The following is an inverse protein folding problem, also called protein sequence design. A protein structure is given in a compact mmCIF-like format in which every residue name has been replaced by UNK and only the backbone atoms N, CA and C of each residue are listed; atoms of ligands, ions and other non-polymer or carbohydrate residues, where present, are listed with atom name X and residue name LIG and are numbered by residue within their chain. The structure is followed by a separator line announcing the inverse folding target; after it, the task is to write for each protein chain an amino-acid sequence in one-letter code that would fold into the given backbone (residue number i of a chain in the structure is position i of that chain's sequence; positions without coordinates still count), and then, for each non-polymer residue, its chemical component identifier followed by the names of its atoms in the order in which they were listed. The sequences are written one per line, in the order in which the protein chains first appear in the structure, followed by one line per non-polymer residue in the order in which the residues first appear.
data_IF_663094051274
#
_entry.id   IF_663094051274
#
_cell.length_a   1.000
_cell.length_b   1.000
_cell.length_c   1.000
_cell.angle_alpha   90.00
_cell.angle_beta   90.00
_cell.angle_gamma   90.00
#
_symmetry.space_group_name_H-M   'P 1'
#
loop_
_entity.id
_entity.type
_entity.pdbx_description
1 polymer ?
#
# COMPACT_ATOMS: atom_id res chain seq x y z
N UNK A 1 -4.00 15.37 -15.10
CA UNK A 1 -3.03 14.92 -15.80
C UNK A 1 -2.61 13.89 -15.76
N UNK A 2 -3.18 12.85 -15.37
CA UNK A 2 -2.58 11.12 -15.71
C UNK A 2 -2.86 10.04 -16.76
N UNK A 3 -3.35 10.40 -17.34
CA UNK A 3 -3.68 9.42 -19.09
C UNK A 3 -2.42 8.66 -19.80
N UNK A 4 -0.89 9.93 -19.47
CA UNK A 4 -0.16 9.72 -20.30
C UNK A 4 0.53 8.52 -20.02
N UNK A 5 0.71 7.97 -18.33
CA UNK A 5 1.47 6.74 -18.45
C UNK A 5 0.98 5.44 -18.76
N UNK A 6 -0.15 5.91 -18.65
CA UNK A 6 -1.19 4.69 -18.99
C UNK A 6 -1.38 4.42 -20.55
N UNK A 7 -1.14 5.60 -21.37
CA UNK A 7 -0.50 5.92 -23.23
C UNK A 7 0.81 5.18 -23.31
N UNK A 8 1.90 5.84 -22.60
CA UNK A 8 2.80 5.11 -22.78
C UNK A 8 3.33 3.39 -22.58
N UNK A 9 2.66 2.68 -21.49
CA UNK A 9 2.46 1.93 -21.24
C UNK A 9 1.92 0.92 -22.50
N UNK A 10 0.29 1.08 -22.81
CA UNK A 10 -0.24 0.63 -23.34
C UNK A 10 -0.12 0.77 -24.66
N UNK A 11 1.16 1.87 -25.46
CA UNK A 11 1.65 2.06 -27.22
C UNK A 11 2.40 0.89 -27.28
N UNK A 12 3.07 0.62 -26.41
CA UNK A 12 4.28 -0.97 -26.24
C UNK A 12 3.77 -1.91 -26.41
N UNK A 13 2.85 -2.23 -26.23
CA UNK A 13 2.03 -3.93 -26.34
C UNK A 13 1.98 -3.84 -27.70
N UNK A 14 1.35 -3.43 -28.44
CA UNK A 14 1.80 -3.34 -30.04
C UNK A 14 3.06 -3.65 -31.01
N UNK A 15 4.02 -3.19 -30.29
CA UNK A 15 5.41 -3.14 -31.00
C UNK A 15 6.32 -4.58 -30.58
N UNK A 16 6.02 -5.22 -29.41
CA UNK A 16 6.76 -6.76 -29.05
C UNK A 16 6.04 -7.63 -29.44
N UNK A 17 4.55 -7.95 -29.86
CA UNK A 17 4.36 -8.77 -30.24
C UNK A 17 3.91 -8.54 -31.57
N UNK A 18 4.15 -9.36 -32.65
CA UNK A 18 3.80 -9.56 -34.02
C UNK A 18 2.41 -9.78 -34.47
N UNK A 19 1.72 -9.56 -32.97
CA UNK A 19 0.50 -10.04 -33.46
C UNK A 19 -0.59 -8.72 -33.56
N UNK A 20 -0.97 -8.24 -34.38
CA UNK A 20 -1.78 -7.07 -34.35
C UNK A 20 -3.18 -7.45 -33.76
N UNK A 21 -3.41 -7.14 -31.93
CA UNK A 21 -4.09 -7.49 -31.44
C UNK A 21 -5.34 -6.39 -31.87
N UNK A 22 -6.18 -6.55 -32.54
CA UNK A 22 -7.39 -5.38 -32.79
C UNK A 22 -7.99 -4.83 -30.62
N UNK A 23 -7.58 -3.68 -30.73
CA UNK A 23 -8.29 -2.85 -29.48
C UNK A 23 -8.55 -1.83 -30.55
N UNK A 24 -9.80 -1.44 -30.63
CA UNK A 24 -10.57 0.07 -31.30
C UNK A 24 -10.70 1.26 -30.84
N UNK A 25 -9.27 1.07 -29.87
CA UNK A 25 -9.12 2.39 -29.02
C UNK A 25 -7.51 2.70 -28.82
N UNK A 26 -6.64 2.43 -29.62
CA UNK A 26 -5.92 2.54 -30.14
C UNK A 26 -5.24 4.41 -30.09
N UNK A 27 -4.89 5.09 -29.50
CA UNK A 27 -4.49 6.37 -29.72
C UNK A 27 -3.67 6.70 -31.03
N UNK A 28 -3.44 7.57 -31.83
CA UNK A 28 -2.27 7.83 -32.41
C UNK A 28 -0.83 8.01 -31.79
N UNK A 29 -0.73 8.68 -30.41
CA UNK A 29 0.53 8.73 -29.51
C UNK A 29 0.26 7.31 -29.06
N UNK A 30 0.34 5.88 -29.13
CA UNK A 30 0.46 4.49 -29.02
C UNK A 30 1.21 4.12 -29.83
N UNK A 31 0.77 4.51 -31.22
CA UNK A 31 2.13 3.54 -32.40
C UNK A 31 3.20 5.02 -32.71
N UNK A 32 3.18 6.30 -32.15
CA UNK A 32 4.14 7.11 -32.10
C UNK A 32 5.34 6.90 -31.15
N UNK A 33 4.91 5.99 -29.65
CA UNK A 33 6.00 5.59 -29.09
C UNK A 33 6.60 4.05 -29.34
N UNK A 34 5.84 3.18 -29.75
CA UNK A 34 6.61 2.22 -30.01
C UNK A 34 7.50 2.39 -31.90
N UNK A 35 6.99 2.85 -32.40
CA UNK A 35 8.06 4.35 -33.62
C UNK A 35 9.57 4.29 -33.16
N UNK A 36 9.10 5.01 -32.06
CA UNK A 36 10.23 6.07 -31.46
C UNK A 36 11.15 4.96 -30.53
N UNK A 37 10.81 3.96 -30.01
CA UNK A 37 11.63 3.11 -29.20
C UNK A 37 12.22 2.00 -30.46
N UNK A 38 11.67 2.15 -31.18
CA UNK A 38 12.08 0.95 -32.63
C UNK A 38 13.12 1.78 -33.26
N UNK A 39 13.06 3.55 -33.84
CA UNK A 39 13.42 4.10 -34.45
C UNK A 39 14.72 4.29 -33.72
N UNK A 40 15.01 4.13 -32.88
CA UNK A 40 16.40 4.74 -31.31
C UNK A 40 16.59 3.61 -31.25
N UNK A 41 16.43 2.37 -31.52
CA UNK A 41 16.85 1.18 -30.91
C UNK A 41 17.00 1.09 -29.46
N UNK A 42 16.15 2.00 -28.38
CA UNK A 42 16.65 1.81 -27.14
C UNK A 42 16.02 0.18 -27.13
N UNK A 43 17.14 -0.46 -25.62
CA UNK A 43 16.64 -1.65 -25.13
C UNK A 43 16.00 -0.92 -23.95
N UNK A 44 14.85 -2.37 -23.60
CA UNK A 44 13.51 -2.13 -23.00
C UNK A 44 13.23 -3.64 -22.40
N UNK A 45 12.91 -3.52 -21.50
CA UNK A 45 12.28 -4.30 -20.44
C UNK A 45 10.75 -4.13 -20.22
N UNK A 46 9.56 -5.15 -20.55
CA UNK A 46 8.15 -4.96 -20.62
C UNK A 46 8.03 -6.14 -19.86
N UNK A 47 7.14 -5.93 -18.47
CA UNK A 47 7.04 -6.85 -17.66
C UNK A 47 5.20 -7.01 -17.70
N UNK A 48 4.56 -8.12 -17.97
CA UNK A 48 2.73 -8.41 -18.12
C UNK A 48 2.71 -9.02 -16.72
N UNK A 49 1.47 -8.88 -16.21
CA UNK A 49 0.62 -9.83 -15.09
C UNK A 49 0.17 -11.05 -16.32
N UNK A 50 0.54 -12.12 -15.78
CA UNK A 50 0.34 -13.54 -16.37
C UNK A 50 -1.09 -13.88 -16.86
N UNK A 51 -2.09 -13.36 -15.54
CA UNK A 51 -3.00 -13.41 -15.39
C UNK A 51 -4.36 -12.74 -16.80
N UNK A 52 -4.19 -11.48 -16.79
CA UNK A 52 -4.61 -10.37 -16.89
C UNK A 52 -4.07 -8.88 -18.33
N UNK A 53 -2.92 -10.20 -18.43
CA UNK A 53 -1.90 -9.34 -19.73
C UNK A 53 -1.85 -7.68 -19.74
N UNK A 54 -2.20 -7.26 -18.21
CA UNK A 54 -1.61 -6.00 -18.14
C UNK A 54 -0.69 -5.59 -17.85
N UNK A 55 0.36 -4.95 -18.63
CA UNK A 55 1.82 -4.29 -18.31
C UNK A 55 1.91 -3.64 -16.79
N UNK A 56 2.82 -4.40 -16.39
CA UNK A 56 3.05 -4.37 -14.66
C UNK A 56 4.28 -3.34 -14.61
N UNK A 57 5.04 -3.48 -15.55
CA UNK A 57 6.33 -2.65 -15.78
C UNK A 57 6.82 -2.27 -17.16
N UNK A 58 7.09 -1.15 -17.13
CA UNK A 58 8.30 -0.89 -18.66
C UNK A 58 9.32 0.21 -18.12
N UNK A 59 10.14 -0.59 -18.64
CA UNK A 59 11.80 0.48 -18.08
C UNK A 59 13.01 0.14 -18.68
N UNK A 60 13.91 0.41 -18.60
CA UNK A 60 15.43 0.00 -18.83
C UNK A 60 15.78 -0.98 -18.00
N UNK A 61 16.07 -1.94 -18.89
CA UNK A 61 17.08 -3.62 -17.78
C UNK A 61 18.04 -2.89 -17.19
N UNK A 62 18.07 -2.14 -15.98
CA UNK A 62 19.27 -1.93 -15.67
C UNK A 62 19.45 -2.87 -14.79
N UNK A 63 18.51 -3.58 -13.90
CA UNK A 63 18.41 -4.32 -12.92
C UNK A 63 18.41 -5.40 -12.72
N UNK A 64 18.88 -6.34 -11.88
CA UNK A 64 18.24 -7.99 -11.70
C UNK A 64 17.61 -7.29 -10.76
N UNK A 65 16.34 -7.90 -10.74
CA UNK A 65 15.12 -7.93 -9.58
C UNK A 65 15.40 -8.69 -8.61
N UNK A 66 15.54 -8.33 -7.34
CA UNK A 66 15.71 -8.99 -5.75
C UNK A 66 14.33 -10.08 -5.84
N UNK A 67 13.30 -10.39 -5.62
CA UNK A 67 12.55 -10.61 -5.66
C UNK A 67 11.21 -10.21 -4.29
N UNK A 68 12.05 -8.86 -3.72
CA UNK A 68 11.61 -8.33 -2.91
C UNK A 68 11.08 -6.86 -3.21
N UNK A 69 9.38 -7.52 -3.49
CA UNK A 69 8.46 -6.35 -3.80
C UNK A 69 8.32 -4.66 -3.41
N UNK A 70 8.78 -4.25 -2.50
CA UNK A 70 9.19 -3.44 -1.95
C UNK A 70 10.35 -2.78 -3.01
N UNK A 71 11.31 -3.15 -2.65
CA UNK A 71 13.03 -3.35 -3.71
C UNK A 71 12.04 -3.20 -4.97
N UNK A 72 11.78 -4.30 -5.91
CA UNK A 72 11.66 -4.05 -6.96
C UNK A 72 10.91 -3.29 -7.40
N UNK A 73 9.76 -2.41 -6.46
CA UNK A 73 9.24 -1.24 -7.29
C UNK A 73 9.86 -0.06 -7.37
N UNK A 74 11.30 0.00 -6.07
CA UNK A 74 11.75 0.96 -6.35
C UNK A 74 13.08 0.80 -7.81
N UNK A 75 13.29 -0.27 -7.89
CA UNK A 75 14.03 -0.40 -8.90
C UNK A 75 13.62 -0.18 -10.53
N UNK A 76 12.15 -1.01 -10.50
CA UNK A 76 11.25 -0.46 -11.37
C UNK A 76 11.09 1.04 -11.94
N UNK A 77 10.81 1.96 -10.48
CA UNK A 77 10.88 3.32 -11.05
C UNK A 77 12.14 4.38 -11.68
N UNK A 78 13.62 3.65 -10.99
CA UNK A 78 14.38 4.11 -11.70
C UNK A 78 14.71 3.47 -12.94
N UNK A 79 14.10 2.27 -13.37
CA UNK A 79 14.21 1.98 -14.92
C UNK A 79 13.13 2.74 -15.78
N UNK A 80 12.08 3.43 -15.09
CA UNK A 80 10.63 3.50 -15.57
C UNK A 80 11.74 5.34 -16.27
N UNK A 81 11.53 6.16 -14.86
CA UNK A 81 12.13 7.49 -14.65
C UNK A 81 13.44 7.76 -15.77
N UNK A 82 14.25 6.50 -15.95
CA UNK A 82 15.51 6.67 -17.09
C UNK A 82 15.48 6.66 -18.46
N UNK A 83 14.31 5.18 -18.62
CA UNK A 83 13.52 5.07 -19.82
C UNK A 83 12.46 6.72 -20.22
N UNK A 84 11.98 7.17 -19.64
CA UNK A 84 11.49 8.46 -19.69
C UNK A 84 12.55 9.69 -20.05
N UNK A 85 13.60 9.57 -19.49
CA UNK A 85 14.58 10.76 -19.73
C UNK A 85 15.33 10.84 -20.92
N UNK A 86 15.27 9.24 -21.42
CA UNK A 86 15.97 8.90 -22.67
C UNK A 86 14.69 9.43 -23.85
N UNK A 87 13.47 9.38 -23.54
CA UNK A 87 12.39 9.57 -24.96
C UNK A 87 12.22 11.15 -24.31
N UNK A 88 12.30 11.67 -23.58
CA UNK A 88 12.20 13.27 -23.39
C UNK A 88 12.83 14.22 -24.66
N UNK A 89 13.83 13.98 -25.28
CA UNK A 89 14.52 14.84 -26.27
C UNK A 89 13.65 14.49 -27.42
N UNK A 90 12.38 13.74 -27.51
CA UNK A 90 11.53 13.73 -28.93
C UNK A 90 10.29 14.17 -28.44
N UNK A 91 9.99 14.66 -27.17
CA UNK A 91 8.59 15.44 -26.56
C UNK A 91 8.43 16.32 -26.31
N UNK A 92 9.47 17.15 -25.80
CA UNK A 92 9.96 18.70 -25.78
C UNK A 92 8.59 19.12 -24.71
N UNK A 93 9.22 19.40 -23.11
CA UNK A 93 9.03 20.92 -22.12
C UNK A 93 7.76 21.02 -22.08
N UNK A 94 6.49 20.47 -21.68
CA UNK A 94 5.73 20.94 -21.65
C UNK A 94 4.86 20.16 -20.22
N UNK A 95 5.47 19.42 -19.98
CA UNK A 95 4.41 18.47 -18.46
C UNK A 95 5.54 18.13 -17.48
N UNK A 96 6.72 18.45 -16.93
CA UNK A 96 6.96 18.35 -15.54
C UNK A 96 6.47 19.02 -14.79
N UNK A 97 6.11 18.22 -13.59
CA UNK A 97 6.08 18.88 -12.41
C UNK A 97 7.07 18.95 -11.94
N UNK A 98 7.27 20.35 -11.17
CA UNK A 98 8.80 20.18 -10.18
C UNK A 98 9.04 19.40 -8.92
N UNK A 99 8.39 18.46 -9.13
CA UNK A 99 8.35 17.22 -7.86
C UNK A 99 8.83 15.91 -8.12
N UNK A 100 9.54 15.48 -9.17
CA UNK A 100 10.23 14.95 -9.84
C UNK A 100 11.69 15.35 -9.55
N UNK A 101 12.10 15.84 -8.50
CA UNK A 101 13.55 15.98 -7.94
C UNK A 101 14.41 15.06 -7.49
N UNK A 102 14.94 14.08 -8.69
CA UNK A 102 15.67 13.02 -8.82
C UNK A 102 17.22 13.41 -8.72
N UNK A 103 18.04 13.15 -7.64
CA UNK A 103 19.16 13.79 -7.11
C UNK A 103 20.08 12.49 -8.04
N UNK A 104 20.92 12.86 -9.18
CA UNK A 104 21.75 11.42 -9.75
C UNK A 104 23.55 12.51 -9.62
N UNK A 105 24.03 11.08 -9.09
CA UNK A 105 25.28 11.58 -9.38
C UNK A 105 26.05 9.98 -9.84
N UNK A 106 27.10 10.77 -11.07
CA UNK A 106 27.25 9.22 -11.60
C UNK A 106 26.34 9.14 -13.08
N UNK A 107 26.82 8.04 -13.93
CA UNK A 107 25.87 7.71 -14.97
C UNK A 107 25.66 6.14 -14.97
N UNK A 108 24.81 5.68 -15.23
CA UNK A 108 24.36 4.40 -15.87
C UNK A 108 23.90 4.46 -17.15
N UNK A 109 25.26 3.93 -17.69
CA UNK A 109 24.89 3.63 -19.60
C UNK A 109 23.94 2.83 -19.72
N UNK A 110 23.15 2.37 -20.94
CA UNK A 110 21.77 1.61 -21.50
C UNK A 110 23.02 0.39 -22.15
N UNK A 111 22.69 -0.25 -22.13
CA UNK A 111 23.74 -1.77 -22.74
C UNK A 111 24.77 -2.45 -22.08
N UNK A 112 24.94 -1.49 -20.59
CA UNK A 112 25.94 -2.48 -19.36
C UNK A 112 24.71 -3.74 -18.94
N UNK A 113 24.86 -4.83 -18.79
CA UNK A 113 24.62 -5.64 -17.89
C UNK A 113 23.61 -5.54 -16.81
N UNK A 114 22.31 -6.20 -16.50
CA UNK A 114 21.64 -5.73 -15.47
C UNK A 114 22.63 -5.92 -14.31
N UNK A 115 22.43 -4.65 -13.12
CA UNK A 115 23.25 -5.41 -11.97
C UNK A 115 22.17 -5.63 -10.77
N UNK A 116 23.51 -6.68 -10.06
CA UNK A 116 22.75 -7.37 -8.65
C UNK A 116 23.35 -6.61 -7.75
N UNK A 117 24.36 -5.98 -8.03
CA UNK A 117 25.41 -5.11 -6.58
C UNK A 117 24.76 -3.84 -6.28
N UNK A 118 23.41 -4.19 -6.08
CA UNK A 118 23.30 -2.55 -5.43
C UNK A 118 22.46 -2.66 -4.18
N UNK A 119 22.75 -1.41 -3.34
CA UNK A 119 22.04 -1.26 -2.04
C UNK A 119 21.07 0.15 -1.98
N UNK A 120 19.94 -0.14 -1.17
CA UNK A 120 19.11 0.71 -0.83
C UNK A 120 18.56 1.12 0.38
N UNK A 121 18.81 2.41 0.43
CA UNK A 121 19.02 3.04 2.04
C UNK A 121 17.50 3.82 1.63
N UNK A 122 16.98 3.54 3.19
CA UNK A 122 15.58 4.48 3.20
C UNK A 122 15.69 4.88 4.56
N UNK A 123 15.66 6.89 4.65
CA UNK A 123 15.92 7.57 6.03
C UNK A 123 14.35 7.65 6.55
N UNK A 124 13.70 6.95 6.10
CA UNK A 124 12.28 7.59 5.95
C UNK A 124 11.29 8.26 5.53
N UNK A 125 12.32 9.53 4.56
CA UNK A 125 11.97 10.20 3.78
C UNK A 125 12.29 10.31 2.75
N UNK A 126 13.82 9.71 2.54
CA UNK A 126 14.66 9.39 0.88
C UNK A 126 14.79 8.63 0.73
N UNK A 127 14.34 7.60 -0.53
CA UNK A 127 14.95 6.41 -0.84
C UNK A 127 16.29 6.58 -1.55
N UNK A 128 17.44 6.24 -0.99
CA UNK A 128 19.13 6.48 -1.93
C UNK A 128 19.33 5.08 -2.59
N UNK A 129 19.22 4.58 -3.99
CA UNK A 129 19.94 3.31 -4.63
C UNK A 129 21.52 3.86 -5.04
N UNK A 130 22.50 3.21 -4.41
CA UNK A 130 23.65 3.11 -4.68
C UNK A 130 24.03 1.54 -5.42
N UNK A 131 24.67 2.19 -6.50
CA UNK A 131 25.24 1.20 -7.67
C UNK A 131 26.16 1.48 -8.26
N UNK A 132 27.54 0.44 -8.15
CA UNK A 132 28.60 0.92 -8.83
C UNK A 132 29.28 2.25 -9.09
N UNK A 133 29.38 2.68 -7.98
CA UNK A 133 30.00 4.16 -7.96
C UNK A 133 28.84 4.84 -8.19
N UNK A 134 27.30 4.68 -8.66
CA UNK A 134 26.67 5.84 -8.60
C UNK A 134 25.56 6.03 -7.70
N UNK A 135 24.93 6.91 -7.96
CA UNK A 135 24.14 6.98 -6.66
C UNK A 135 22.25 7.65 -6.94
N UNK A 136 21.59 7.21 -6.73
CA UNK A 136 20.04 7.93 -7.24
C UNK A 136 19.25 8.39 -5.92
N UNK A 137 18.91 9.07 -5.32
CA UNK A 137 18.08 9.90 -4.16
C UNK A 137 16.89 10.25 -4.60
N UNK A 138 15.82 9.97 -4.12
CA UNK A 138 14.23 10.18 -4.36
C UNK A 138 13.22 10.16 -3.30
N UNK A 139 12.38 11.08 -3.07
CA UNK A 139 11.18 10.86 -2.05
C UNK A 139 10.92 9.43 -2.00
N UNK A 140 10.58 9.00 -0.75
CA UNK A 140 9.60 7.79 -0.37
C UNK A 140 8.39 7.62 -0.55
N UNK A 141 8.07 8.40 -1.86
CA UNK A 141 6.51 8.67 -2.44
C UNK A 141 6.00 7.39 -2.74
N UNK A 142 4.69 6.74 -2.39
CA UNK A 142 4.01 5.55 -3.31
C UNK A 142 3.56 6.17 -4.31
N UNK A 143 3.33 7.01 -4.98
CA UNK A 143 2.34 7.36 -5.56
C UNK A 143 3.81 7.84 -6.90
N UNK A 144 4.82 8.44 -6.31
CA UNK A 144 6.04 8.64 -7.39
C UNK A 144 6.55 6.95 -7.85
N UNK A 145 6.49 6.56 -6.72
CA UNK A 145 7.35 5.26 -6.94
C UNK A 145 6.64 4.17 -7.77
N UNK A 146 5.52 4.38 -7.27
CA UNK A 146 4.50 3.07 -8.23
C UNK A 146 3.72 3.85 -9.48
N UNK A 147 4.46 4.98 -9.70
CA UNK A 147 3.73 5.93 -10.80
C UNK A 147 2.02 6.44 -10.85
N UNK A 148 1.29 5.90 -10.11
CA UNK A 148 -0.41 5.92 -9.77
C UNK A 148 -0.67 7.34 -9.19
N UNK A 149 -1.38 7.88 -9.81
CA UNK A 149 -2.26 9.22 -9.47
C UNK A 149 -3.43 8.76 -8.18
N UNK A 150 -3.58 9.31 -6.85
CA UNK A 150 -4.75 8.92 -6.03
C UNK A 150 -5.77 8.29 -6.61
N UNK A 151 -6.33 8.84 -7.41
CA UNK A 151 -7.44 7.75 -8.15
C UNK A 151 -7.14 6.29 -8.47
N UNK A 152 -5.87 6.28 -9.26
CA UNK A 152 -5.33 5.17 -9.56
C UNK A 152 -4.75 4.33 -8.17
N UNK A 153 -4.33 4.82 -7.42
CA UNK A 153 -3.66 4.34 -5.99
C UNK A 153 -5.60 3.25 -5.35
N UNK A 154 -6.16 4.25 -5.16
CA UNK A 154 -7.52 4.24 -4.90
C UNK A 154 -8.22 2.71 -5.20
N UNK A 155 -8.06 2.42 -6.66
CA UNK A 155 -8.37 1.15 -7.05
C UNK A 155 -7.72 0.60 -7.01
N UNK A 156 -6.18 0.73 -6.64
CA UNK A 156 -5.13 -0.15 -6.74
C UNK A 156 -5.13 -1.40 -5.22
N UNK A 157 -5.55 -0.80 -4.11
CA UNK A 157 -6.03 -1.11 -3.10
C UNK A 157 -7.46 -2.18 -3.47
N UNK A 158 -8.39 -1.79 -3.93
CA UNK A 158 -9.95 -1.97 -4.35
C UNK A 158 -9.43 -3.12 -4.52
N UNK A 159 -9.03 -3.26 -5.90
CA UNK A 159 -8.72 -4.60 -6.50
C UNK A 159 -8.27 -5.53 -5.99
N UNK A 160 -6.88 -5.22 -4.84
CA UNK A 160 -5.74 -6.13 -4.29
C UNK A 160 -6.61 -6.74 -3.25
N UNK A 161 -7.79 -5.90 -2.40
CA UNK A 161 -8.24 -6.43 -1.39
C UNK A 161 -9.33 -7.43 -2.21
N UNK A 162 -10.19 -7.59 -3.28
CA UNK A 162 -11.41 -8.26 -3.57
C UNK A 162 -10.76 -9.14 -4.79
N UNK A 163 -9.36 -9.53 -4.95
CA UNK A 163 -8.66 -10.64 -5.49
C UNK A 163 -8.29 -11.38 -4.11
N UNK A 164 -8.27 -11.65 -3.08
CA UNK A 164 -7.61 -11.89 -2.08
C UNK A 164 -8.80 -13.00 -1.50
N UNK A 165 -8.19 -14.36 -1.30
CA UNK A 165 -8.72 -15.02 -0.57
C UNK A 165 -9.30 -14.90 0.68
N UNK A 166 -10.50 -15.00 1.54
CA UNK A 166 -10.26 -15.38 3.04
C UNK A 166 -9.01 -16.25 3.50
N UNK A 167 -8.64 -15.68 4.61
CA UNK A 167 -7.53 -17.23 5.35
C UNK A 167 -8.62 -17.54 6.21
N UNK A 168 -8.21 -18.82 6.57
CA UNK A 168 -8.61 -19.72 7.25
C UNK A 168 -8.67 -19.03 8.94
N UNK A 169 -9.59 -19.14 9.28
CA UNK A 169 -9.97 -18.41 10.75
C UNK A 169 -10.09 -19.86 11.61
N UNK A 170 -9.08 -19.40 12.56
CA UNK A 170 -9.24 -20.47 13.65
C UNK A 170 -10.44 -20.02 14.97
N UNK A 171 -10.77 -20.69 15.30
CA UNK A 171 -12.06 -20.40 16.57
C UNK A 171 -11.50 -19.60 17.34
N UNK A 172 -11.78 -18.46 18.07
CA UNK A 172 -11.59 -18.11 19.14
C UNK A 172 -11.84 -18.64 20.87
N UNK A 173 -11.20 -18.92 21.46
CA UNK A 173 -11.88 -19.27 22.73
C UNK A 173 -12.74 -17.99 23.97
N UNK A 174 -13.83 -17.36 24.32
CA UNK A 174 -13.87 -17.04 24.76
C UNK A 174 -12.96 -16.89 26.19
N UNK A 175 -12.61 -15.46 26.84
CA UNK A 175 -11.52 -15.51 27.54
C UNK A 175 -12.25 -15.06 28.86
N UNK A 176 -12.23 -15.72 30.36
CA UNK A 176 -12.81 -15.63 31.38
C UNK A 176 -11.97 -15.43 32.58
N UNK A 177 -12.01 -13.93 33.33
CA UNK A 177 -11.11 -13.35 34.50
C UNK A 177 -11.15 -12.28 34.81
N UNK A 178 -10.21 -11.66 35.90
CA UNK A 178 -11.18 -10.34 36.58
C UNK A 178 -9.77 -9.20 36.75
N UNK A 179 -8.88 -10.00 35.86
CA UNK A 179 -7.85 -8.87 35.78
C UNK A 179 -7.14 -8.83 34.59
N UNK A 180 -7.38 -7.61 34.03
CA UNK A 180 -6.66 -7.34 32.44
C UNK A 180 -5.25 -6.72 32.75
N UNK A 181 -4.31 -7.76 32.23
CA UNK A 181 -2.76 -7.71 31.63
C UNK A 181 -2.70 -6.36 30.79
N UNK A 182 -2.43 -5.21 30.70
CA UNK A 182 -1.52 -4.59 29.16
C UNK A 182 -0.41 -4.76 28.89
N UNK A 183 -0.12 -4.92 27.64
CA UNK A 183 1.35 -5.24 27.29
C UNK A 183 1.54 -3.68 26.56
N UNK A 184 2.34 -2.87 27.20
CA UNK A 184 2.15 -1.56 26.34
C UNK A 184 3.07 -1.67 24.73
N UNK A 185 2.23 -1.42 23.98
CA UNK A 185 3.32 -0.99 22.63
C UNK A 185 3.76 0.18 22.15
N UNK A 186 3.83 0.56 20.76
CA UNK A 186 4.35 1.86 20.21
C UNK A 186 2.91 2.66 19.72
N UNK A 187 3.51 3.98 20.46
CA UNK A 187 2.80 4.93 20.18
C UNK A 187 2.92 5.53 17.90
N UNK A 188 1.94 5.79 17.84
CA UNK A 188 1.89 6.50 16.41
C UNK A 188 0.95 8.06 16.37
N UNK A 189 1.55 8.71 16.26
CA UNK A 189 1.29 10.26 16.18
C UNK A 189 1.17 10.72 17.83
N UNK A 190 0.52 10.21 18.61
CA UNK A 190 -0.54 10.90 19.71
C UNK A 190 -0.17 9.17 20.38
N UNK A 191 -0.22 9.14 21.86
CA UNK A 191 -0.38 8.07 22.71
C UNK A 191 -1.65 7.09 22.66
N UNK A 192 -2.43 7.82 22.23
CA UNK A 192 -4.10 7.76 22.12
C UNK A 192 -4.00 6.72 21.04
N UNK A 193 -3.30 6.42 19.89
CA UNK A 193 -2.92 5.33 18.60
C UNK A 193 -1.80 4.67 19.19
N UNK A 194 -1.82 3.31 19.03
CA UNK A 194 -1.48 2.76 19.70
C UNK A 194 -1.43 0.84 19.41
N UNK A 195 -0.11 0.31 19.57
CA UNK A 195 -0.13 -0.84 19.68
C UNK A 195 -0.32 -2.10 20.83
N UNK A 196 -0.74 -1.03 21.87
CA UNK A 196 -0.93 -2.01 22.97
C UNK A 196 -1.98 -3.63 22.93
N UNK A 197 -1.36 -4.45 23.88
CA UNK A 197 -2.08 -5.76 23.56
C UNK A 197 -2.47 -5.60 25.21
N UNK A 198 -3.76 -7.01 25.48
CA UNK A 198 -4.45 -7.01 26.22
C UNK A 198 -4.65 -8.75 26.73
N UNK A 199 -4.39 -8.93 28.05
CA UNK A 199 -4.41 -10.44 27.86
C UNK A 199 -5.06 -10.30 29.38
N UNK A 200 -5.59 -11.99 29.95
CA UNK A 200 -6.19 -12.42 30.71
C UNK A 200 -5.13 -12.94 31.60
N UNK A 201 -5.16 -13.45 32.85
CA UNK A 201 -4.27 -14.46 33.17
C UNK A 201 -5.46 -15.84 33.29
N UNK A 202 -4.65 -17.46 32.50
CA UNK A 202 -5.94 -18.28 33.03
C UNK A 202 -5.89 -18.76 34.15
N UNK A 203 -7.03 -19.09 34.55
CA UNK A 203 -7.59 -19.73 36.42
C UNK A 203 -6.99 -20.89 36.10
N UNK A 204 -6.71 -21.85 34.75
CA UNK A 204 -6.21 -22.68 34.96
C UNK A 204 -4.36 -23.15 34.81
N UNK A 205 -4.00 -22.15 34.48
CA UNK A 205 -2.35 -21.86 33.94
C UNK A 205 -1.78 -20.74 34.54
N UNK A 206 -0.40 -20.23 34.58
CA UNK A 206 -0.03 -19.26 35.23
C UNK A 206 0.26 -18.66 33.49
N UNK A 207 -0.67 -18.94 32.35
CA UNK A 207 -0.72 -18.68 31.14
C UNK A 207 -1.35 -17.10 30.97
N UNK A 208 -0.86 -16.01 30.23
CA UNK A 208 -1.36 -15.14 29.18
C UNK A 208 -2.45 -14.95 28.08
N UNK A 209 -3.51 -15.32 28.15
CA UNK A 209 -4.52 -15.42 27.23
C UNK A 209 -4.93 -14.20 26.36
N UNK A 210 -5.15 -13.77 25.20
CA UNK A 210 -5.56 -12.48 24.57
C UNK A 210 -7.02 -12.48 24.87
N UNK A 211 -7.14 -11.10 25.84
CA UNK A 211 -8.75 -10.67 25.99
C UNK A 211 -9.36 -11.35 24.53
N UNK A 212 -10.47 -11.30 24.61
CA UNK A 212 -11.61 -12.16 23.82
C UNK A 212 -12.88 -12.10 24.64
N UNK A 213 -13.84 -11.31 24.79
CA UNK A 213 -14.77 -11.40 25.82
C UNK A 213 -15.85 -10.00 25.51
N UNK A 214 -16.95 -10.05 25.86
CA UNK A 214 -18.22 -9.08 26.17
C UNK A 214 -17.98 -8.40 26.96
N UNK A 215 -17.40 -8.46 28.26
CA UNK A 215 -16.86 -8.17 29.01
C UNK A 215 -16.39 -6.96 29.19
N UNK A 216 -15.36 -7.23 28.13
CA UNK A 216 -14.00 -6.22 27.94
C UNK A 216 -14.07 -5.49 26.39
N UNK A 217 -14.81 -5.16 26.05
CA UNK A 217 -14.91 -4.92 24.61
C UNK A 217 -14.42 -3.95 24.13
N UNK A 218 -13.56 -3.10 24.88
CA UNK A 218 -12.91 -1.89 24.05
C UNK A 218 -11.25 -3.04 23.82
N UNK A 219 -10.90 -4.23 25.21
CA UNK A 219 -9.50 -4.35 25.02
C UNK A 219 -9.66 -5.99 23.60
N UNK A 220 -11.32 -6.42 23.76
CA UNK A 220 -11.62 -7.53 22.54
C UNK A 220 -11.65 -6.34 21.14
N UNK A 221 -12.11 -5.42 20.70
CA UNK A 221 -12.20 -4.85 19.73
C UNK A 221 -10.09 -4.35 19.77
N UNK A 222 -9.34 -3.99 20.37
CA UNK A 222 -8.29 -4.11 20.10
C UNK A 222 -7.11 -4.84 19.61
N UNK A 223 -7.53 -6.00 20.08
CA UNK A 223 -6.79 -7.42 20.05
C UNK A 223 -7.37 -7.68 18.67
N UNK A 224 -8.33 -8.20 18.30
CA UNK A 224 -9.31 -8.19 16.87
C UNK A 224 -8.33 -6.97 15.66
N UNK A 225 -8.52 -6.46 15.95
CA UNK A 225 -7.68 -5.08 15.19
C UNK A 225 -6.12 -4.95 14.59
N UNK A 226 -5.37 -5.29 15.87
CA UNK A 226 -3.96 -5.74 15.80
C UNK A 226 -3.69 -7.13 15.50
N UNK A 227 -4.67 -7.82 15.00
CA UNK A 227 -4.90 -9.32 14.51
C UNK A 227 -3.75 -10.15 15.85
N UNK A 228 -3.73 -9.94 16.90
CA UNK A 228 -3.68 -10.80 18.37
C UNK A 228 -4.57 -11.84 18.66
N UNK A 229 -5.89 -12.00 17.71
CA UNK A 229 -6.54 -12.73 17.95
C UNK A 229 -7.20 -13.01 16.42
N UNK A 230 -7.79 -14.11 15.64
CA UNK A 230 -8.31 -13.94 14.71
C UNK A 230 -9.62 -13.36 14.86
N UNK A 231 -9.89 -12.37 13.65
CA UNK A 231 -11.16 -11.33 13.68
C UNK A 231 -11.92 -12.01 12.66
N UNK A 232 -13.16 -12.52 13.52
CA UNK A 232 -14.46 -13.37 13.08
C UNK A 232 -15.47 -11.99 12.28
N UNK A 233 -14.83 -10.74 12.14
CA UNK A 233 -15.44 -9.44 11.91
C UNK A 233 -15.46 -9.07 10.49
N UNK A 234 -16.70 -9.49 9.74
CA UNK A 234 -16.93 -8.23 8.78
C UNK A 234 -17.00 -6.90 8.56
N UNK A 235 -16.50 -6.51 7.78
CA UNK A 235 -16.50 -5.00 7.60
C UNK A 235 -17.22 -4.64 6.75
N UNK A 236 -18.19 -3.44 6.47
CA UNK A 236 -19.13 -2.87 5.88
C UNK A 236 -18.29 -1.46 5.25
N UNK A 237 -17.05 -1.29 4.30
CA UNK A 237 -16.41 -0.25 3.99
C UNK A 237 -17.31 0.75 3.11
N UNK A 238 -17.18 2.20 3.28
CA UNK A 238 -16.96 2.65 2.65
C UNK A 238 -15.86 3.57 2.06
N UNK A 239 -15.38 3.18 0.98
CA UNK A 239 -13.96 3.86 0.91
C UNK A 239 -14.42 5.68 -0.26
N UNK A 240 -13.29 6.43 0.67
CA UNK A 240 -13.93 7.97 0.01
C UNK A 240 -12.49 8.11 -1.00
N UNK A 241 -13.02 8.29 -2.01
CA UNK A 241 -12.38 8.22 -2.96
C UNK A 241 -11.88 10.15 -3.63
N UNK A 242 -10.87 9.85 -4.25
CA UNK A 242 -10.62 11.31 -4.72
C UNK A 242 -11.66 12.05 -5.86
N UNK A 243 -12.07 13.33 -5.45
CA UNK A 243 -13.09 14.15 -5.70
C UNK A 243 -14.52 13.71 -5.27
N UNK A 244 -14.25 13.39 -3.78
CA UNK A 244 -15.75 13.05 -3.11
C UNK A 244 -16.53 11.79 -3.59
N UNK A 245 -15.90 11.25 -4.39
CA UNK A 245 -16.22 9.56 -4.88
C UNK A 245 -16.71 9.10 -3.86
N UNK A 246 -17.36 7.47 -4.02
CA UNK A 246 -17.23 6.77 -2.80
C UNK A 246 -17.42 5.53 -3.57
N UNK A 247 -17.15 4.95 -3.19
CA UNK A 247 -17.36 2.95 -3.16
C UNK A 247 -17.52 2.09 -1.64
N UNK A 248 -18.48 1.33 -2.10
CA UNK A 248 -18.94 0.48 -0.86
C UNK A 248 -19.10 -0.95 -1.07
N UNK A 249 -18.02 -1.77 0.01
CA UNK A 249 -18.11 -3.13 -0.16
C UNK A 249 -18.05 -4.07 0.73
N UNK A 250 -17.97 -5.42 1.04
CA UNK A 250 -18.12 -5.71 2.39
C UNK A 250 -17.06 -6.61 2.34
N UNK A 251 -15.90 -7.20 3.34
CA UNK A 251 -14.99 -8.37 2.95
C UNK A 251 -14.65 -8.33 5.16
N UNK A 252 -14.40 -9.92 4.96
CA UNK A 252 -13.50 -10.13 6.54
C UNK A 252 -12.39 -9.51 7.02
N UNK A 253 -12.31 -8.76 7.71
CA UNK A 253 -11.60 -8.40 8.29
C UNK A 253 -10.04 -8.62 8.65
N UNK A 254 -10.13 -10.08 8.81
CA UNK A 254 -8.68 -10.68 7.75
C UNK A 254 -8.32 -10.43 6.55
N UNK A 255 -9.16 -10.32 5.79
CA UNK A 255 -8.68 -10.05 4.60
C UNK A 255 -7.96 -8.95 3.98
N UNK A 256 -8.60 -7.88 5.08
CA UNK A 256 -7.62 -6.18 5.47
C UNK A 256 -6.68 -6.77 5.75
N UNK A 257 -6.21 -6.66 7.09
CA UNK A 257 -5.47 -7.23 7.74
C UNK A 257 -4.23 -7.69 6.91
N UNK A 258 -4.51 -9.11 6.25
CA UNK A 258 -3.72 -9.50 5.60
C UNK A 258 -3.27 -8.91 4.76
N UNK A 259 -3.75 -8.16 3.62
CA UNK A 259 -3.41 -7.49 2.47
C UNK A 259 -2.56 -6.68 3.26
N UNK A 260 -2.96 -5.84 4.00
CA UNK A 260 -2.18 -4.63 4.71
C UNK A 260 -0.70 -5.09 5.45
N UNK A 261 -0.63 -6.30 5.79
CA UNK A 261 0.17 -6.89 6.58
C UNK A 261 1.13 -6.93 5.08
N UNK A 262 0.99 -7.87 4.01
CA UNK A 262 1.43 -8.49 2.84
C UNK A 262 1.98 -7.43 1.86
N UNK A 263 1.64 -5.69 2.21
CA UNK A 263 2.30 -4.89 1.90
C UNK A 263 2.73 -3.65 3.22
N UNK A 264 3.45 -4.71 3.71
CA UNK A 264 4.09 -3.77 4.39
C UNK A 264 3.88 -3.05 5.35
N UNK A 265 2.37 -2.86 6.05
CA UNK A 265 2.01 -1.63 7.17
C UNK A 265 2.06 -2.72 8.23
N UNK A 266 1.80 -1.64 9.61
CA UNK A 266 1.71 -1.86 10.43
C UNK A 266 0.66 -1.24 11.33
N UNK A 267 -0.75 -2.24 11.72
CA UNK A 267 -1.66 -1.60 12.42
C UNK A 267 -1.21 -1.23 13.59
N UNK A 268 -1.98 0.28 14.19
CA UNK A 268 -1.71 1.09 14.83
C UNK A 268 -3.79 1.58 15.74
N UNK A 269 -4.32 1.46 16.67
CA UNK A 269 -5.59 1.78 16.99
C UNK A 269 -5.43 2.95 17.95
N UNK A 270 -6.29 4.25 17.67
CA UNK A 270 -6.88 4.86 18.88
C UNK A 270 -8.97 4.30 18.59
N UNK A 271 -9.20 4.21 20.03
CA UNK A 271 -10.71 4.17 20.34
C UNK A 271 -10.89 6.07 20.03
N UNK A 272 -12.00 6.68 19.82
CA UNK A 272 -12.47 7.98 19.57
C UNK A 272 -13.62 8.02 21.15
N UNK A 273 -14.26 6.60 20.68
CA UNK A 273 -15.27 6.78 22.28
C UNK A 273 -16.16 5.69 22.41
N UNK A 274 -16.18 5.39 23.19
CA UNK A 274 -17.05 3.92 23.72
C UNK A 274 -18.27 4.49 24.69
N UNK A 275 -19.52 3.71 24.48
CA UNK A 275 -20.61 3.60 25.43
C UNK A 275 -21.16 2.08 25.30
N UNK A 276 -22.28 1.65 26.09
CA UNK A 276 -22.95 0.86 26.43
C UNK A 276 -23.26 0.21 24.97
N UNK A 277 -23.34 0.95 23.87
CA UNK A 277 -24.23 0.52 22.58
C UNK A 277 -23.08 0.83 21.51
N UNK A 278 -22.20 1.34 21.25
CA UNK A 278 -21.15 1.65 20.23
C UNK A 278 -19.77 2.00 20.71
N UNK A 279 -18.51 1.22 19.89
CA UNK A 279 -17.49 1.52 19.75
C UNK A 279 -16.74 2.30 18.56
N UNK A 280 -16.41 3.57 18.89
CA UNK A 280 -15.77 3.98 17.86
C UNK A 280 -14.32 4.23 18.00
N UNK A 281 -13.81 3.61 16.60
CA UNK A 281 -12.07 3.66 16.74
C UNK A 281 -11.63 3.88 15.84
N UNK A 282 -10.30 4.23 15.12
CA UNK A 282 -9.64 4.70 14.70
C UNK A 282 -8.64 3.37 14.31
N UNK A 283 -8.24 3.00 12.88
CA UNK A 283 -7.36 2.12 12.80
C UNK A 283 -6.63 2.52 11.73
N UNK A 284 -5.35 2.77 12.18
CA UNK A 284 -4.11 3.37 11.02
C UNK A 284 -3.64 2.30 11.03
N UNK A 285 -3.68 2.03 9.35
CA UNK A 285 -2.02 1.06 8.41
C UNK A 285 -1.01 1.74 7.85
N UNK A 286 0.13 1.60 8.77
CA UNK A 286 1.30 2.07 8.43
C UNK A 286 2.28 1.39 7.62
N UNK A 287 2.07 2.20 6.47
CA UNK A 287 3.83 1.80 5.85
C UNK A 287 5.30 2.66 6.01
N UNK A 288 5.74 2.41 6.41
CA UNK A 288 6.80 3.19 6.97
C UNK A 288 7.99 3.39 5.85
N UNK A 289 8.12 1.91 5.01
CA UNK A 289 8.63 2.20 3.29
C UNK A 289 9.17 3.38 2.70
N UNK A 290 7.42 3.91 2.04
CA UNK A 290 6.73 4.13 1.57
C UNK A 290 5.49 5.00 2.43
N UNK A 291 6.28 5.80 3.34
CA UNK A 291 5.57 7.00 3.71
C UNK A 291 3.90 7.16 3.47
N UNK A 292 3.09 5.86 3.62
CA UNK A 292 1.43 6.33 3.83
C UNK A 292 0.73 5.72 4.64
N UNK A 293 -0.07 6.15 4.77
CA UNK A 293 -0.97 5.33 5.36
C UNK A 293 -2.71 5.19 4.92
N UNK A 294 -3.22 3.99 5.56
CA UNK A 294 -4.74 3.84 5.24
C UNK A 294 -5.47 3.92 6.68
N UNK A 295 -6.41 4.76 6.56
CA UNK A 295 -7.28 5.04 7.91
C UNK A 295 -8.58 4.39 7.40
N UNK A 296 -8.90 3.92 8.18
CA UNK A 296 -10.36 3.54 8.81
C UNK A 296 -11.06 4.04 10.15
N UNK A 297 -12.22 4.76 9.94
CA UNK A 297 -12.97 5.04 11.26
C UNK A 297 -14.09 4.23 11.11
N UNK A 298 -14.13 3.86 12.50
CA UNK A 298 -14.78 2.50 12.51
C UNK A 298 -16.24 2.40 13.49
N UNK A 299 -17.35 1.65 13.44
CA UNK A 299 -18.22 1.91 14.47
C UNK A 299 -18.49 0.51 14.01
N UNK A 300 -18.80 0.50 15.69
CA UNK A 300 -18.61 -1.10 15.91
C UNK A 300 -19.73 -1.32 17.25
N UNK A 301 -21.19 -1.99 16.91
CA UNK A 301 -21.71 -2.26 17.89
C UNK A 301 -21.71 -3.16 19.20
N UNK A 302 -21.76 -2.46 20.51
CA UNK A 302 -21.14 -3.43 21.58
C UNK A 302 -22.18 -4.80 21.32
N UNK A 303 -23.04 -5.36 21.37
CA UNK A 303 -23.73 -6.39 21.07
C UNK A 303 -23.45 -7.45 20.63
N UNK A 304 -22.67 -6.84 19.35
CA UNK A 304 -21.63 -7.97 18.26
C UNK A 304 -20.49 -8.13 18.61
N UNK A 305 -19.71 -7.67 19.73
CA UNK A 305 -18.33 -7.75 19.86
C UNK A 305 -18.41 -9.56 20.53
N UNK A 306 -17.60 -10.28 19.94
CA UNK A 306 -17.26 -11.57 20.22
C UNK A 306 -18.14 -12.54 19.78
N UNK A 307 -19.25 -12.03 18.93
CA UNK A 307 -20.10 -12.83 18.81
C UNK A 307 -19.72 -13.18 16.97
N UNK A 308 -20.41 -14.37 16.76
CA UNK A 308 -20.40 -14.97 15.73
C UNK A 308 -20.82 -14.04 14.32
N UNK A 309 -20.00 -13.96 13.44
CA UNK A 309 -20.32 -13.05 12.40
C UNK A 309 -20.69 -11.54 12.96
N UNK A 310 -20.51 -10.69 14.10
CA UNK A 310 -19.57 -9.74 14.39
C UNK A 310 -19.50 -8.68 13.17
N UNK A 311 -19.85 -7.38 12.91
CA UNK A 311 -20.22 -6.53 11.91
C UNK A 311 -19.43 -5.12 12.76
N UNK A 312 -18.67 -4.38 11.48
CA UNK A 312 -18.15 -3.07 11.61
C UNK A 312 -18.70 -2.11 10.20
N UNK A 313 -19.02 -0.94 10.65
CA UNK A 313 -18.99 0.01 9.46
C UNK A 313 -18.07 0.50 9.40
N UNK A 314 -17.02 0.93 8.39
CA UNK A 314 -16.01 1.84 8.34
C UNK A 314 -16.07 2.73 6.94
N UNK A 315 -15.55 4.10 7.16
CA UNK A 315 -14.86 4.90 6.41
C UNK A 315 -13.49 5.04 6.13
N UNK A 316 -13.05 4.27 5.01
CA UNK A 316 -12.14 4.13 4.53
C UNK A 316 -11.34 4.98 3.80
N UNK A 317 -10.30 5.76 4.40
CA UNK A 317 -8.83 6.48 3.52
C UNK A 317 -7.80 5.94 2.87
N UNK A 318 -7.64 6.05 1.76
CA UNK A 318 -6.31 5.22 1.26
C UNK A 318 -5.05 5.64 0.95
N UNK A 319 -3.86 5.06 1.08
CA UNK A 319 -2.60 5.96 0.51
C UNK A 319 -2.25 7.54 0.89
N UNK A 320 -2.71 7.94 2.02
CA UNK A 320 -2.88 9.27 3.10
C UNK A 320 -1.17 9.25 2.64
N UNK A 321 -0.61 10.45 2.24
CA UNK A 321 0.89 10.51 2.18
C UNK A 321 1.23 10.64 4.38
N UNK A 322 1.87 10.60 4.78
CA UNK A 322 2.39 10.51 6.38
C UNK A 322 2.40 12.33 6.59
N UNK A 323 2.89 13.02 5.83
CA UNK A 323 3.02 14.61 6.64
C UNK A 323 1.61 15.00 6.38
N UNK A 324 1.07 14.65 5.52
CA UNK A 324 -0.65 15.08 5.40
C UNK A 324 -1.68 15.09 6.87
N UNK A 325 -0.86 13.78 7.69
CA UNK A 325 -1.38 13.38 8.65
C UNK A 325 -0.97 13.96 9.76
N UNK A 326 0.40 14.28 9.80
CA UNK A 326 1.73 15.63 10.75
C UNK A 326 0.66 16.83 11.30
N UNK A 327 -0.31 17.36 9.96
CA UNK A 327 -0.72 18.59 9.93
C UNK A 327 -2.03 18.50 10.82
N UNK A 328 -2.56 17.13 10.63
CA UNK A 328 -4.19 16.94 11.60
C UNK A 328 -4.24 17.12 13.06
N UNK A 329 -3.04 16.06 13.59
CA UNK A 329 -3.07 15.49 14.91
C UNK A 329 -2.03 16.81 15.65
N UNK A 330 -1.08 17.80 14.73
CA UNK A 330 -0.58 18.82 15.84
C UNK A 330 -1.37 19.47 16.63
N UNK A 331 -2.58 19.60 16.44
CA UNK A 331 -3.14 20.18 17.76
C UNK A 331 -3.70 19.53 18.82
N UNK A 332 -2.92 17.94 19.17
CA UNK A 332 -2.86 16.98 19.90
C UNK A 332 -1.91 16.58 20.69
N UNK A 333 -0.48 17.15 20.26
CA UNK A 333 0.88 17.13 20.56
C UNK A 333 0.95 18.35 21.95
#
# INVERSE_FOLDING_TARGET
MNNRYALILLGLCISSSGAYAQTQYASSELEGIGLLLANRNISHKCEKDTLTDKIMHLGLPLFNMSGNDDVDAVLRYIERVKLHKKLLPAIEAKYLSDDDKIKENGLLTIGESPKSDYSIDNNGTTITVSCGGWCISFPNSFSQIYGLNKKESDDYIYYGLMDRKPLPQKQNTITVGDSIVKRIGESYMIQGINTDKFYIRSSSSDSLVPVYSKEFPIETISNQLLSVIDSDMNLDITQRLYGYKKRSFSLPMSVLADYCAATGCRPYIGIESADDREIKAVLVYRNNFFSYNHLLYMTIAVEDIAEKESRATADFYTYIPTHNLKSLFSEYE
#
